data_IF_567835798883
#
_entry.id   IF_567835798883
#
_cell.length_a   1.000
_cell.length_b   1.000
_cell.length_c   1.000
_cell.angle_alpha   90.00
_cell.angle_beta   90.00
_cell.angle_gamma   90.00
#
_symmetry.space_group_name_H-M   'P 1'
#
loop_
_entity.id
_entity.type
_entity.pdbx_description
1 polymer ?
#
# COMPACT_ATOMS: atom_id res chain seq x y z
N UNK A 1 -19.96 -7.12 17.87
CA UNK A 1 -18.32 -7.43 17.29
C UNK A 1 -18.41 -7.47 16.11
N UNK A 2 -17.33 -6.51 15.39
CA UNK A 2 -17.38 -6.46 14.06
C UNK A 2 -17.41 -8.15 13.20
N UNK A 3 -18.07 -8.23 12.30
CA UNK A 3 -18.17 -9.89 11.76
C UNK A 3 -16.75 -9.66 10.91
N UNK A 4 -16.02 -10.69 10.99
CA UNK A 4 -14.96 -10.45 10.45
C UNK A 4 -15.13 -10.49 8.80
N UNK A 5 -14.85 -9.85 8.23
CA UNK A 5 -15.13 -9.37 6.59
C UNK A 5 -13.46 -10.12 6.29
N UNK A 6 -13.82 -11.44 4.94
CA UNK A 6 -12.92 -12.10 4.58
C UNK A 6 -11.88 -10.74 3.39
N UNK A 7 -10.82 -10.51 3.49
CA UNK A 7 -10.10 -9.52 2.38
C UNK A 7 -10.38 -10.22 0.93
N UNK A 8 -11.18 -9.00 0.18
CA UNK A 8 -11.10 -9.28 -1.28
C UNK A 8 -10.89 -8.47 -2.21
N UNK A 9 -10.57 -9.02 -3.18
CA UNK A 9 -10.17 -7.91 -4.13
C UNK A 9 -10.82 -6.68 -4.38
N UNK A 10 -11.98 -6.65 -4.65
CA UNK A 10 -13.13 -5.64 -3.81
C UNK A 10 -13.04 -4.81 -3.06
N UNK A 11 -12.50 -5.25 -2.17
CA UNK A 11 -12.27 -4.65 -0.74
C UNK A 11 -10.55 -3.80 -0.75
N UNK A 12 -10.15 -4.41 -1.59
CA UNK A 12 -8.74 -4.16 -1.68
C UNK A 12 -8.68 -2.64 -2.84
N UNK A 13 -9.71 -2.83 -3.82
CA UNK A 13 -9.76 -1.69 -4.62
C UNK A 13 -10.42 -0.47 -4.10
N UNK A 14 -11.05 -1.19 -3.40
CA UNK A 14 -12.22 0.39 -2.27
C UNK A 14 -11.06 1.01 -1.19
N UNK A 15 -9.90 0.00 -0.83
CA UNK A 15 -9.43 0.38 0.26
C UNK A 15 -8.01 1.53 -0.22
N UNK A 16 -7.56 0.99 -1.37
CA UNK A 16 -6.86 1.75 -1.97
C UNK A 16 -7.11 2.94 -2.71
N UNK A 17 -8.75 2.86 -3.19
CA UNK A 17 -9.41 4.18 -4.02
C UNK A 17 -9.24 5.17 -2.53
N UNK A 18 -9.63 4.99 -1.38
CA UNK A 18 -9.57 5.06 -0.42
C UNK A 18 -8.96 5.96 0.29
N UNK A 19 -7.38 4.89 0.28
CA UNK A 19 -6.52 5.66 0.78
C UNK A 19 -5.54 6.64 -0.44
N UNK A 20 -6.08 6.68 -1.13
CA UNK A 20 -5.32 7.32 -2.48
C UNK A 20 -6.18 9.05 -2.00
N UNK A 21 -7.20 8.93 -1.28
CA UNK A 21 -8.20 10.33 -0.99
C UNK A 21 -8.58 10.80 -2.56
N UNK A 22 -8.88 9.70 -3.05
CA UNK A 22 -9.57 9.70 -4.94
C UNK A 22 -11.13 10.88 -5.03
N UNK A 23 -10.88 11.65 -5.60
CA UNK A 23 -12.36 12.59 -5.74
C UNK A 23 -13.54 11.33 -6.09
N UNK A 24 -14.68 11.83 -5.41
CA UNK A 24 -16.18 11.32 -6.75
C UNK A 24 -16.12 10.19 -5.64
N UNK A 25 -17.38 9.13 -6.10
CA UNK A 25 -17.92 8.23 -5.87
C UNK A 25 -17.11 7.01 -6.74
N UNK A 26 -16.93 5.81 -5.35
CA UNK A 26 -16.50 4.52 -5.78
C UNK A 26 -16.73 4.02 -7.03
N UNK A 27 -15.92 3.72 -8.58
CA UNK A 27 -16.39 3.21 -9.41
C UNK A 27 -17.77 1.73 -9.53
N UNK A 28 -18.55 1.81 -10.20
CA UNK A 28 -18.76 0.49 -10.17
C UNK A 28 -18.61 -0.78 -11.22
N UNK A 29 -17.41 -0.55 -11.54
CA UNK A 29 -16.62 -1.65 -12.26
C UNK A 29 -15.48 -1.77 -11.90
N UNK A 30 -15.20 -3.01 -11.94
CA UNK A 30 -13.48 -3.27 -11.45
C UNK A 30 -12.30 -2.71 -12.20
N UNK A 31 -12.57 -2.13 -13.25
CA UNK A 31 -12.08 -1.88 -14.61
C UNK A 31 -11.75 -0.35 -14.41
N UNK A 32 -12.97 0.29 -14.03
CA UNK A 32 -12.94 2.14 -13.87
C UNK A 32 -12.22 1.74 -12.64
N UNK A 33 -12.26 0.87 -11.56
CA UNK A 33 -11.57 1.53 -10.12
C UNK A 33 -10.29 1.44 -10.54
N UNK A 34 -9.85 0.09 -11.36
CA UNK A 34 -8.42 0.14 -11.38
C UNK A 34 -7.92 1.10 -12.43
N UNK A 35 -8.67 1.57 -13.39
CA UNK A 35 -8.17 2.97 -14.18
C UNK A 35 -7.85 4.25 -13.18
N UNK A 36 -8.50 4.73 -12.55
CA UNK A 36 -8.62 5.19 -11.34
C UNK A 36 -7.51 5.15 -10.53
N UNK A 37 -7.31 4.12 -9.72
CA UNK A 37 -6.20 4.21 -8.85
C UNK A 37 -4.76 3.83 -9.61
N UNK A 38 -4.54 3.30 -10.91
CA UNK A 38 -3.33 3.49 -11.81
C UNK A 38 -3.07 4.57 -12.18
N UNK A 39 -4.10 5.62 -12.88
CA UNK A 39 -4.05 6.79 -13.23
C UNK A 39 -3.56 7.78 -11.77
N UNK A 40 -3.87 7.37 -10.97
CA UNK A 40 -3.25 7.79 -9.29
C UNK A 40 -2.04 7.87 -8.89
N UNK A 41 -2.06 6.78 -9.14
CA UNK A 41 -0.61 6.11 -8.78
C UNK A 41 0.70 6.22 -10.24
N UNK A 42 0.06 6.84 -11.28
CA UNK A 42 1.33 7.46 -11.92
C UNK A 42 2.23 8.78 -11.12
N UNK A 43 1.75 9.25 -10.11
CA UNK A 43 2.52 10.04 -9.31
C UNK A 43 3.23 9.04 -8.14
N UNK A 44 4.79 9.68 -7.97
CA UNK A 44 5.19 8.66 -6.66
C UNK A 44 4.36 8.53 -5.95
N UNK A 45 4.26 7.36 -4.97
CA UNK A 45 3.89 7.18 -3.52
C UNK A 45 4.54 5.83 -3.39
N UNK A 46 4.06 5.77 -1.92
CA UNK A 46 4.42 4.33 -1.02
C UNK A 46 3.01 4.25 -0.86
N UNK A 47 2.66 2.75 -0.72
CA UNK A 47 1.47 2.09 -0.43
C UNK A 47 2.47 1.31 0.83
N UNK A 48 1.76 0.97 2.10
CA UNK A 48 2.15 0.49 3.35
C UNK A 48 0.86 -0.54 3.29
N UNK A 49 0.82 -1.50 3.24
CA UNK A 49 0.00 -3.08 3.72
C UNK A 49 0.36 -3.61 4.60
N UNK A 50 -0.96 -3.40 5.82
CA UNK A 50 0.15 -4.04 7.09
C UNK A 50 -0.75 -5.04 7.76
N UNK A 51 -0.67 -6.01 8.41
CA UNK A 51 -0.79 -7.09 8.80
C UNK A 51 -0.85 -7.89 7.08
N UNK A 52 0.47 -7.66 5.97
CA UNK A 52 0.05 -8.63 4.71
C UNK A 52 0.03 -10.06 4.97
N UNK A 53 0.28 -10.84 5.57
CA UNK A 53 0.31 -12.23 6.18
C UNK A 53 -1.40 -12.65 6.26
N UNK A 54 -2.36 -11.77 6.84
CA UNK A 54 -3.58 -11.60 6.80
C UNK A 54 -4.37 -11.65 5.49
N UNK A 55 -3.69 -11.54 4.59
CA UNK A 55 -4.30 -11.05 3.05
C UNK A 55 -4.19 -12.38 2.20
N UNK A 56 -5.68 -13.25 1.68
CA UNK A 56 -5.59 -14.24 1.04
C UNK A 56 -4.81 -14.04 -0.31
N UNK A 57 -4.37 -14.36 -0.84
CA UNK A 57 -3.26 -14.45 -2.48
C UNK A 57 -3.76 -13.98 -3.11
N UNK A 58 -4.74 -13.86 -3.91
CA UNK A 58 -5.53 -12.57 -4.79
C UNK A 58 -5.62 -11.47 -4.44
N UNK A 59 -5.61 -10.91 -2.96
CA UNK A 59 -5.19 -9.68 -3.06
C UNK A 59 -3.97 -9.09 -3.17
N UNK A 60 -2.77 -10.23 -3.02
CA UNK A 60 -1.42 -9.88 -2.86
C UNK A 60 -1.32 -9.97 -4.30
N UNK A 61 -1.65 -10.80 -5.30
CA UNK A 61 -1.68 -10.70 -6.56
C UNK A 61 -2.13 -9.36 -7.43
N UNK A 62 -3.16 -8.87 -6.63
CA UNK A 62 -3.83 -7.56 -7.25
C UNK A 62 -2.79 -6.13 -6.84
N UNK A 63 -1.95 -6.02 -5.86
CA UNK A 63 -1.08 -5.38 -5.05
C UNK A 63 0.16 -5.26 -5.97
N UNK A 64 0.75 -6.61 -6.39
CA UNK A 64 1.78 -6.89 -7.05
C UNK A 64 1.10 -6.74 -8.54
N UNK A 65 -0.14 -6.67 -9.41
CA UNK A 65 -0.31 -6.01 -10.37
C UNK A 65 -0.30 -4.58 -10.67
N UNK A 66 -0.59 -4.00 -9.25
CA UNK A 66 -0.38 -2.32 -9.40
C UNK A 66 1.18 -1.87 -9.29
N UNK A 67 2.12 -2.51 -8.87
CA UNK A 67 3.42 -2.69 -8.91
C UNK A 67 4.56 -2.48 -10.07
N UNK A 68 3.43 -4.19 -10.54
CA UNK A 68 4.13 -4.16 -12.40
C UNK A 68 3.67 -3.18 -13.17
N UNK A 69 2.72 -2.84 -13.51
CA UNK A 69 1.90 -1.60 -13.84
C UNK A 69 2.61 -0.43 -14.49
N UNK A 70 2.95 -0.62 -15.85
CA UNK A 70 3.94 0.22 -16.43
C UNK A 70 3.60 1.84 -16.14
N UNK A 71 2.42 1.93 -15.89
CA UNK A 71 2.12 3.15 -15.20
C UNK A 71 1.73 3.57 -14.14
N UNK A 72 2.77 3.06 -12.95
CA UNK A 72 2.32 3.51 -11.74
C UNK A 72 3.68 3.64 -11.60
N UNK A 73 4.35 4.42 -10.30
CA UNK A 73 5.27 4.80 -10.15
C UNK A 73 5.24 4.81 -8.24
N UNK A 74 4.86 3.23 -7.82
CA UNK A 74 4.70 3.25 -7.33
C UNK A 74 5.81 2.19 -5.91
N UNK A 75 6.46 2.62 -4.65
CA UNK A 75 6.87 1.26 -3.70
C UNK A 75 5.85 0.62 -2.36
N UNK A 76 5.80 -0.60 -3.14
CA UNK A 76 4.65 -1.42 -1.97
C UNK A 76 5.28 -1.86 -0.65
N UNK A 77 5.70 -1.62 0.27
CA UNK A 77 5.82 -2.12 1.79
C UNK A 77 5.06 -3.18 2.57
N UNK A 78 5.34 -4.15 2.73
CA UNK A 78 4.48 -5.08 3.29
C UNK A 78 4.95 -5.38 4.37
N UNK A 79 4.45 -5.13 5.36
CA UNK A 79 4.49 -5.22 6.93
C UNK A 79 3.45 -6.35 7.39
N UNK A 80 4.04 -7.04 8.41
CA UNK A 80 3.39 -7.97 9.50
C UNK A 80 4.76 -8.87 10.62
N UNK A 81 3.90 -9.49 11.16
CA UNK A 81 5.03 -10.59 11.55
C UNK A 81 5.49 -11.53 10.80
N UNK A 82 7.06 -10.96 10.55
CA UNK A 82 8.20 -11.64 10.35
C UNK A 82 7.91 -13.29 10.90
N UNK A 83 8.46 -14.24 9.85
CA UNK A 83 8.92 -15.47 10.34
C UNK A 83 10.38 -15.12 11.72
N UNK A 84 9.69 -14.87 12.93
CA UNK A 84 10.87 -14.65 13.73
C UNK A 84 12.21 -13.50 13.45
N UNK A 85 11.71 -12.19 13.46
CA UNK A 85 12.96 -11.60 13.79
C UNK A 85 12.02 -10.06 13.32
N UNK A 86 12.81 -9.04 14.15
CA UNK A 86 12.85 -7.80 14.18
C UNK A 86 13.00 -6.49 12.72
N UNK A 87 12.61 -7.14 11.51
CA UNK A 87 12.95 -6.12 10.26
C UNK A 87 11.90 -6.43 9.46
N UNK A 88 11.05 -5.77 8.75
CA UNK A 88 10.18 -5.08 7.89
C UNK A 88 10.95 -5.72 6.40
N UNK A 89 10.66 -6.46 5.49
CA UNK A 89 11.34 -6.34 4.74
C UNK A 89 10.76 -6.07 3.40
N UNK A 90 11.19 -4.58 3.04
CA UNK A 90 10.90 -3.65 1.44
C UNK A 90 11.61 -3.83 0.39
N UNK A 91 10.76 -4.32 -0.54
CA UNK A 91 11.16 -4.39 -1.54
C UNK A 91 10.59 -2.94 -2.47
N UNK A 92 12.03 -2.23 -2.68
CA UNK A 92 11.95 -1.20 -3.62
C UNK A 92 12.34 -1.32 -4.95
N UNK A 93 11.45 -1.05 -6.09
CA UNK A 93 12.16 -1.18 -7.46
C UNK A 93 12.70 -0.04 -7.36
N UNK A 94 13.78 -0.61 -8.05
CA UNK A 94 15.31 0.64 -8.48
C UNK A 94 14.63 1.59 -9.24
N UNK A 95 14.52 3.19 -8.41
CA UNK A 95 14.26 3.80 -9.14
C UNK A 95 15.55 4.79 -9.06
N UNK A 96 16.12 5.69 -10.69
CA UNK A 96 17.66 6.01 -10.70
C UNK A 96 17.81 7.49 -9.80
N UNK A 97 16.62 7.81 -9.14
CA UNK A 97 16.30 8.64 -8.27
C UNK A 97 16.25 8.59 -7.00
N UNK A 98 16.30 7.34 -5.88
CA UNK A 98 16.21 7.41 -4.64
C UNK A 98 17.10 7.64 -3.94
N UNK A 99 17.03 8.83 -3.55
CA UNK A 99 18.12 9.21 -1.84
C UNK A 99 17.77 8.85 -1.22
N UNK A 100 18.96 8.20 -0.45
CA UNK A 100 18.51 7.90 0.97
C UNK A 100 17.12 7.99 1.65
N UNK A 101 16.55 7.09 2.16
CA UNK A 101 15.73 7.75 3.10
C UNK A 101 16.35 7.40 4.75
N UNK A 102 16.81 8.22 5.22
CA UNK A 102 16.69 8.90 6.66
C UNK A 102 15.58 8.56 7.43
N UNK A 103 15.86 7.90 8.80
CA UNK A 103 14.71 7.59 9.23
C UNK A 103 14.22 8.77 9.99
N UNK A 104 13.62 9.64 9.93
CA UNK A 104 12.72 10.85 10.65
C UNK A 104 13.39 10.49 12.15
N UNK A 105 13.62 11.16 12.78
CA UNK A 105 14.00 10.94 14.16
C UNK A 105 12.88 10.88 15.08
N UNK A 106 12.49 10.20 15.51
CA UNK A 106 11.38 10.27 16.45
C UNK A 106 11.63 10.97 17.47
N UNK A 107 11.14 12.13 17.66
CA UNK A 107 10.90 13.50 18.31
C UNK A 107 10.91 12.52 19.84
N UNK A 108 11.97 12.96 20.56
CA UNK A 108 11.62 12.59 22.12
C UNK A 108 11.05 13.64 22.30
N UNK A 109 10.35 13.68 22.81
CA UNK A 109 9.10 14.50 23.88
C UNK A 109 9.94 14.48 25.28
N UNK A 110 11.02 15.15 25.01
CA UNK A 110 12.13 16.03 26.47
C UNK A 110 10.08 16.48 27.24
N UNK A 111 10.00 15.92 28.20
CA UNK A 111 8.70 16.02 28.87
C UNK A 111 9.96 16.86 30.25
N UNK A 112 9.85 18.58 30.25
CA UNK A 112 10.44 19.25 31.16
C UNK A 112 8.87 20.18 31.70
N UNK A 113 8.95 19.71 32.39
CA UNK A 113 8.09 21.31 33.28
C UNK A 113 7.74 20.36 34.67
#
# INVERSE_FOLDING_TARGET
>A
MPVPVRPSVAGMRRAVFDALALAGRFPHTSALADAAVTGALSEARVLVVDEAQRLPVPCLEYLQSLWDHPGTRITLVLCGPGPDVDRPVVRARHVPHVGRFDRAPAERAAHHR
#
